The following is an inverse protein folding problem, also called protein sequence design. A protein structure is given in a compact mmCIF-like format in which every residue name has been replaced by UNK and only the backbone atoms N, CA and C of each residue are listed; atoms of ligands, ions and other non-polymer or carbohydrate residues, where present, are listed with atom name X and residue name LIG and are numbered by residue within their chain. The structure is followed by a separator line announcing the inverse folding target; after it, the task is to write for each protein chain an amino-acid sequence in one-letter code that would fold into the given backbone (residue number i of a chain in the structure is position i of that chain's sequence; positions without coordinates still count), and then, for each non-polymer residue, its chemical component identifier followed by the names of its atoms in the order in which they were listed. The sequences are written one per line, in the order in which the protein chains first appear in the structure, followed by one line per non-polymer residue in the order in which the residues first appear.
data_IF_265050448134
#
_entry.id   IF_265050448134
#
_cell.length_a   1.000
_cell.length_b   1.000
_cell.length_c   1.000
_cell.angle_alpha   90.00
_cell.angle_beta   90.00
_cell.angle_gamma   90.00
#
_symmetry.space_group_name_H-M   'P 1'
#
loop_
_entity.id
_entity.type
_entity.pdbx_description
1 polymer ?
#
# COMPACT_ATOMS: atom_id res chain seq x y z
N UNK A 1 -30.26 15.71 5.70
CA UNK A 1 -28.92 15.80 6.44
C UNK A 1 -27.88 14.70 6.13
N UNK A 2 -28.42 13.63 6.49
CA UNK A 2 -27.77 12.45 6.63
C UNK A 2 -26.47 12.44 5.46
N UNK A 3 -27.32 11.93 4.01
CA UNK A 3 -26.78 11.70 2.71
C UNK A 3 -25.61 12.65 2.40
N UNK A 4 -25.31 13.99 3.08
CA UNK A 4 -24.31 14.85 2.84
C UNK A 4 -23.29 14.93 3.26
N UNK A 5 -23.39 14.22 4.77
CA UNK A 5 -22.34 14.42 6.20
C UNK A 5 -21.64 12.91 5.73
N UNK A 6 -22.03 11.86 5.49
CA UNK A 6 -21.66 10.84 4.40
C UNK A 6 -20.27 11.16 3.00
N UNK A 7 -21.11 11.89 1.86
CA UNK A 7 -20.58 12.14 1.18
C UNK A 7 -18.86 12.68 1.42
N UNK A 8 -18.90 13.79 2.36
CA UNK A 8 -17.88 14.16 2.88
C UNK A 8 -16.96 13.28 3.30
N UNK A 9 -17.39 12.29 4.53
CA UNK A 9 -16.43 11.78 5.52
C UNK A 9 -15.63 10.24 3.73
N UNK A 10 -16.36 10.47 3.12
CA UNK A 10 -15.61 9.50 2.06
C UNK A 10 -14.95 10.50 0.96
N UNK A 11 -15.21 11.43 0.61
CA UNK A 11 -14.38 12.40 -0.11
C UNK A 11 -12.88 12.72 1.19
N UNK A 12 -13.06 13.31 2.27
CA UNK A 12 -11.67 13.38 3.17
C UNK A 12 -11.11 11.91 3.66
N UNK A 13 -11.51 11.12 3.08
CA UNK A 13 -11.42 9.69 3.59
C UNK A 13 -10.56 9.22 2.21
N UNK A 14 -10.59 9.54 0.98
CA UNK A 14 -9.76 9.53 -0.31
C UNK A 14 -8.82 10.24 -0.29
N UNK A 15 -8.94 11.45 0.14
CA UNK A 15 -8.18 12.51 -0.29
C UNK A 15 -6.83 12.43 1.28
N UNK A 16 -7.00 11.39 2.07
CA UNK A 16 -6.01 11.05 3.14
C UNK A 16 -5.51 9.92 2.44
N UNK A 17 -5.78 8.91 1.79
CA UNK A 17 -5.04 7.65 1.33
C UNK A 17 -4.55 8.37 -0.26
N UNK A 18 -4.96 9.68 -0.64
CA UNK A 18 -4.35 9.52 -2.01
C UNK A 18 -3.09 10.41 -1.48
N UNK A 19 -3.23 11.82 -1.19
CA UNK A 19 -1.98 12.91 -0.64
C UNK A 19 -1.32 12.24 0.67
N UNK A 20 -2.23 12.23 1.62
CA UNK A 20 -1.15 11.92 3.33
C UNK A 20 -0.33 10.54 2.93
N UNK A 21 -0.93 9.26 2.33
CA UNK A 21 -0.06 7.97 2.03
C UNK A 21 0.84 8.59 0.94
N UNK A 22 0.40 9.06 -0.04
CA UNK A 22 1.52 9.34 -0.96
C UNK A 22 2.73 10.50 -0.26
N UNK A 23 2.56 10.97 0.61
CA UNK A 23 3.54 11.90 1.16
C UNK A 23 4.45 11.18 2.39
N UNK A 24 3.86 10.26 2.92
CA UNK A 24 4.40 9.41 3.47
C UNK A 24 5.56 8.30 3.39
N UNK A 25 5.89 8.50 1.77
CA UNK A 25 7.70 7.72 1.01
C UNK A 25 8.16 9.01 1.19
N UNK A 26 8.27 9.88 0.89
CA UNK A 26 9.19 11.48 1.77
C UNK A 26 9.60 11.38 3.13
N UNK A 27 8.21 11.15 3.80
CA UNK A 27 8.47 11.60 5.42
C UNK A 27 9.20 9.85 6.06
N UNK A 28 9.20 9.20 5.70
CA UNK A 28 9.66 7.86 5.86
C UNK A 28 11.28 7.95 5.40
N UNK A 29 11.26 8.23 3.73
CA UNK A 29 12.71 8.85 3.25
C UNK A 29 14.06 9.35 4.28
N UNK A 30 13.04 11.01 4.68
CA UNK A 30 13.70 11.87 5.77
C UNK A 30 13.73 10.59 7.05
N UNK A 31 13.00 10.42 7.20
CA UNK A 31 13.27 9.70 8.54
C UNK A 31 14.43 8.44 9.18
N UNK A 32 14.49 7.57 7.87
CA UNK A 32 15.27 6.28 7.73
C UNK A 32 16.87 6.83 7.71
N UNK A 33 17.10 8.14 6.95
CA UNK A 33 17.99 8.53 7.20
C UNK A 33 19.03 9.24 8.49
N UNK A 34 18.18 9.19 9.42
CA UNK A 34 18.76 9.13 11.12
C UNK A 34 18.50 8.07 11.37
N UNK A 35 17.05 7.09 11.27
CA UNK A 35 16.75 5.99 12.33
C UNK A 35 16.50 4.85 11.90
N UNK A 36 17.09 3.94 12.36
CA UNK A 36 16.93 2.71 11.91
C UNK A 36 15.37 2.13 11.75
N UNK A 37 15.34 1.33 10.52
CA UNK A 37 13.81 1.30 9.82
C UNK A 37 12.96 0.47 10.52
N UNK A 38 13.27 -0.63 11.12
CA UNK A 38 12.39 -1.29 12.30
C UNK A 38 12.21 -0.07 13.26
N UNK A 39 13.06 0.08 14.36
CA UNK A 39 12.97 0.95 15.39
C UNK A 39 11.96 2.28 15.17
N UNK A 40 11.91 2.65 13.68
CA UNK A 40 11.61 3.88 12.96
C UNK A 40 9.94 3.27 13.28
N UNK A 41 9.56 2.14 12.30
CA UNK A 41 8.64 1.98 11.95
C UNK A 41 7.59 1.26 13.44
N UNK A 42 7.99 0.61 14.57
CA UNK A 42 7.61 0.56 15.61
C UNK A 42 7.37 1.55 16.52
N UNK A 43 8.05 2.36 16.38
CA UNK A 43 7.56 3.80 17.64
C UNK A 43 6.44 4.27 16.64
N UNK A 44 6.39 4.44 15.54
CA UNK A 44 5.45 5.13 14.66
C UNK A 44 3.74 4.42 14.94
N UNK A 45 3.98 2.98 14.79
CA UNK A 45 2.75 2.22 14.77
C UNK A 45 2.23 2.23 16.25
N UNK A 46 3.25 1.91 17.50
CA UNK A 46 3.09 1.63 18.82
C UNK A 46 2.21 2.94 19.60
N UNK A 47 2.75 3.99 19.04
CA UNK A 47 2.24 5.42 19.07
C UNK A 47 0.95 5.46 18.58
N UNK A 48 0.92 5.34 17.27
CA UNK A 48 -0.45 5.41 16.62
C UNK A 48 -1.42 4.66 17.81
N UNK A 49 -0.82 3.40 17.50
CA UNK A 49 -1.81 2.31 18.24
C UNK A 49 -2.42 2.55 19.62
N UNK A 50 -1.65 3.21 20.70
CA UNK A 50 -1.28 4.00 21.70
C UNK A 50 -2.51 5.20 21.77
N UNK A 51 -2.66 5.38 20.95
CA UNK A 51 -3.51 7.07 20.84
C UNK A 51 -4.78 6.71 20.36
N UNK A 52 -4.45 6.09 19.22
CA UNK A 52 -5.91 5.26 18.71
C UNK A 52 -6.92 4.49 19.77
N UNK A 53 -6.38 3.91 21.02
CA UNK A 53 -7.05 3.02 21.83
C UNK A 53 -7.19 4.44 23.00
N UNK A 54 -6.67 5.66 23.43
CA UNK A 54 -6.47 6.45 24.39
C UNK A 54 -7.62 7.25 23.42
N UNK A 55 -7.81 7.52 22.43
CA UNK A 55 -9.32 8.31 21.84
C UNK A 55 -10.51 7.03 21.88
N UNK A 56 -10.08 6.04 21.47
CA UNK A 56 -11.55 5.12 21.45
C UNK A 56 -12.27 5.15 22.89
N UNK A 57 -11.11 4.83 24.03
CA UNK A 57 -11.63 5.50 25.41
C UNK A 57 -12.12 6.72 25.73
N UNK A 58 -11.69 7.74 25.44
CA UNK A 58 -12.29 9.29 25.41
C UNK A 58 -13.63 8.89 24.07
N UNK A 59 -14.10 8.73 23.56
CA UNK A 59 -15.47 8.67 22.67
C UNK A 59 -15.98 7.06 23.09
N UNK A 60 -15.87 6.65 24.18
CA UNK A 60 -16.45 5.63 24.98
C UNK A 60 -16.67 4.40 23.58
N UNK A 61 -15.87 4.39 22.50
CA UNK A 61 -16.30 3.25 21.72
C UNK A 61 -15.16 1.61 22.49
N UNK A 62 -16.24 0.77 22.19
CA UNK A 62 -16.06 -0.01 23.37
C UNK A 62 -15.00 -0.90 22.40
N UNK A 63 -13.23 -1.26 23.10
CA UNK A 63 -12.17 -2.16 22.41
C UNK A 63 -12.09 -3.27 22.36
N UNK A 64 -12.97 -4.22 23.34
CA UNK A 64 -13.41 -5.59 23.51
C UNK A 64 -13.57 -6.34 22.06
N UNK A 65 -12.48 -7.38 21.65
CA UNK A 65 -12.87 -7.81 20.68
C UNK A 65 -12.49 -9.83 21.13
N UNK A 66 -12.80 -10.35 20.49
CA UNK A 66 -13.18 -12.10 20.22
C UNK A 66 -11.47 -12.51 20.35
N UNK A 67 -11.29 -13.82 21.11
CA UNK A 67 -9.83 -14.07 20.79
C UNK A 67 -9.68 -14.86 19.43
N UNK A 68 -10.43 -14.68 18.33
CA UNK A 68 -10.38 -15.28 17.12
C UNK A 68 -10.08 -13.41 16.05
N UNK A 69 -11.07 -12.57 16.68
CA UNK A 69 -10.85 -10.91 16.14
C UNK A 69 -9.32 -10.94 16.51
N UNK A 70 -9.10 -11.23 17.52
CA UNK A 70 -7.06 -10.77 18.11
C UNK A 70 -6.46 -11.49 17.40
N UNK A 71 -6.20 -12.91 17.20
CA UNK A 71 -5.98 -13.54 16.11
C UNK A 71 -5.41 -13.19 15.07
N UNK A 72 -6.82 -13.32 14.00
CA UNK A 72 -6.58 -12.02 13.18
C UNK A 72 -6.33 -11.02 12.75
N UNK A 73 -6.40 -9.89 13.90
CA UNK A 73 -5.61 -8.85 13.73
C UNK A 73 -4.38 -8.69 13.85
N UNK A 74 -3.79 -9.64 14.92
CA UNK A 74 -2.13 -10.01 14.75
C UNK A 74 -1.78 -10.45 13.50
N UNK A 75 -2.22 -11.49 12.74
CA UNK A 75 -1.53 -11.61 11.03
C UNK A 75 -2.09 -10.60 10.33
N UNK A 76 -3.07 -9.80 10.61
CA UNK A 76 -3.28 -8.52 9.67
C UNK A 76 -2.05 -7.55 9.65
N UNK A 77 -2.33 -7.28 11.17
CA UNK A 77 -0.59 -5.98 11.69
C UNK A 77 0.72 -7.02 11.12
N UNK A 78 1.06 -8.00 10.99
CA UNK A 78 2.37 -8.49 10.74
C UNK A 78 2.75 -8.48 9.23
N UNK A 79 1.07 -8.80 8.45
CA UNK A 79 1.20 -8.88 6.95
C UNK A 79 0.99 -7.30 6.36
N UNK A 80 0.44 -6.41 6.44
CA UNK A 80 0.51 -5.29 6.39
C UNK A 80 1.55 -4.01 7.14
N UNK A 81 1.91 -4.13 8.22
CA UNK A 81 2.50 -3.35 9.34
C UNK A 81 3.90 -4.02 9.35
N UNK A 82 4.04 -5.01 9.81
CA UNK A 82 5.25 -5.61 9.83
C UNK A 82 6.76 -5.80 8.86
N UNK A 83 5.55 -7.01 8.41
CA UNK A 83 6.29 -7.14 7.05
C UNK A 83 5.77 -6.06 5.68
N UNK A 84 4.87 -5.90 5.18
CA UNK A 84 4.41 -4.94 4.35
C UNK A 84 5.09 -3.32 4.61
N UNK A 85 4.99 -2.77 5.54
CA UNK A 85 5.33 -1.50 5.70
C UNK A 85 6.49 -1.58 6.49
N UNK A 86 6.54 -2.39 7.26
CA UNK A 86 8.11 -2.23 7.79
C UNK A 86 9.56 -2.49 6.85
N UNK A 87 9.46 -3.77 5.59
CA UNK A 87 10.36 -3.83 4.77
C UNK A 87 10.46 -3.14 3.92
N UNK A 88 9.03 -2.21 3.28
CA UNK A 88 9.72 -0.85 2.63
C UNK A 88 10.06 0.43 3.09
N UNK A 89 10.31 0.56 4.20
CA UNK A 89 10.86 1.94 4.87
C UNK A 89 11.72 1.03 4.63
N UNK A 90 12.84 -0.05 5.09
CA UNK A 90 14.07 -0.89 5.09
C UNK A 90 14.06 -0.55 3.84
N UNK A 91 13.41 -0.85 2.93
CA UNK A 91 14.17 -0.77 1.71
C UNK A 91 14.39 0.77 0.92
N UNK A 92 14.06 1.72 1.82
CA UNK A 92 14.22 3.47 1.49
C UNK A 92 15.25 4.02 2.00
N UNK A 93 16.27 2.54 2.80
CA UNK A 93 17.57 3.11 2.91
C UNK A 93 18.37 2.88 1.51
N UNK A 94 17.42 2.61 0.33
CA UNK A 94 18.62 1.85 -0.66
C UNK A 94 17.84 2.43 -1.94
N UNK A 95 16.56 3.06 -2.01
CA UNK A 95 15.98 3.20 -2.51
C UNK A 95 15.28 5.18 -3.11
N UNK A 96 14.99 5.33 -3.73
CA UNK A 96 14.26 7.06 -3.79
C UNK A 96 13.07 6.62 -3.19
N UNK A 97 12.29 7.69 -2.54
CA UNK A 97 10.63 7.57 -2.61
C UNK A 97 9.98 7.39 -3.62
N UNK A 98 10.26 8.10 -4.68
CA UNK A 98 9.12 8.47 -5.87
C UNK A 98 9.58 7.01 -6.47
N UNK A 99 10.72 6.45 -6.76
CA UNK A 99 11.21 5.16 -6.77
C UNK A 99 9.92 3.83 -6.30
N UNK A 100 10.50 3.62 -4.87
CA UNK A 100 9.50 2.95 -4.21
C UNK A 100 7.74 3.23 -4.46
N UNK A 101 7.78 4.44 -4.30
CA UNK A 101 6.02 4.44 -4.69
C UNK A 101 5.71 3.78 -5.82
N UNK A 102 6.46 4.67 -7.21
CA UNK A 102 5.89 3.57 -8.52
C UNK A 102 6.54 2.33 -8.26
N UNK A 103 7.06 1.30 -7.94
CA UNK A 103 7.15 0.32 -8.03
C UNK A 103 6.00 -0.27 -6.99
N UNK A 104 5.85 -0.10 -5.89
CA UNK A 104 4.38 -0.21 -5.15
C UNK A 104 2.79 -0.17 -5.66
N UNK A 105 2.79 0.99 -7.02
CA UNK A 105 1.72 1.10 -7.84
C UNK A 105 1.70 -0.28 -8.97
N UNK A 106 2.20 -0.92 -9.02
CA UNK A 106 1.97 -2.46 -9.31
C UNK A 106 1.22 -3.31 -8.37
N UNK A 107 1.41 -2.96 -7.12
CA UNK A 107 0.64 -3.71 -6.34
C UNK A 107 -0.68 -4.63 -6.94
N UNK A 108 -1.82 -3.78 -7.78
CA UNK A 108 -2.96 -4.37 -7.96
C UNK A 108 -2.37 -5.57 -9.08
N UNK A 109 -1.40 -5.54 -9.66
CA UNK A 109 -1.02 -6.73 -10.52
C UNK A 109 -0.59 -8.32 -9.56
N UNK A 110 -0.10 -7.89 -8.60
CA UNK A 110 -0.06 -8.91 -7.50
C UNK A 110 -0.97 -9.53 -7.42
N UNK A 111 -2.44 -8.82 -6.70
CA UNK A 111 -3.34 -9.10 -6.02
C UNK A 111 -4.18 -9.86 -7.43
N UNK A 112 -3.97 -9.23 -8.80
CA UNK A 112 -4.60 -10.11 -9.60
C UNK A 112 -3.79 -11.38 -9.86
N UNK A 113 -2.70 -11.94 -9.86
CA UNK A 113 -2.02 -13.27 -9.90
C UNK A 113 -2.27 -13.87 -8.59
N UNK A 114 -2.23 -13.48 -7.29
CA UNK A 114 -2.88 -14.04 -6.42
C UNK A 114 -4.10 -14.29 -6.20
N UNK A 115 -4.98 -13.84 -6.48
CA UNK A 115 -6.22 -14.16 -6.90
C UNK A 115 -6.32 -15.29 -7.60
N UNK A 116 -5.69 -15.70 -9.15
CA UNK A 116 -5.53 -16.57 -9.96
C UNK A 116 -5.14 -17.65 -9.42
N UNK A 117 -4.05 -17.64 -8.76
CA UNK A 117 -3.33 -18.89 -8.24
C UNK A 117 -4.33 -19.50 -6.95
N UNK A 118 -4.52 -18.40 -5.82
CA UNK A 118 -5.07 -18.41 -4.69
C UNK A 118 -6.53 -18.91 -4.66
N UNK A 119 -7.50 -18.63 -5.30
CA UNK A 119 -9.00 -18.27 -6.11
C UNK A 119 -9.58 -18.91 -6.72
N UNK A 120 -8.62 -19.65 -8.07
CA UNK A 120 -8.83 -20.14 -9.10
C UNK A 120 -9.30 -19.05 -10.17
N UNK A 121 -9.75 -18.00 -9.82
CA UNK A 121 -10.30 -16.77 -10.42
C UNK A 121 -9.80 -16.58 -11.59
N UNK A 122 -10.51 -16.50 -12.70
CA UNK A 122 -10.56 -16.16 -14.34
C UNK A 122 -9.86 -14.62 -14.44
N UNK A 123 -8.82 -14.45 -15.43
CA UNK A 123 -7.91 -13.03 -15.53
C UNK A 123 -9.11 -12.98 -16.61
N UNK A 124 -9.43 -11.95 -16.30
CA UNK A 124 -10.88 -10.73 -17.53
C UNK A 124 -9.27 -10.56 -18.96
N UNK A 125 -9.49 -10.72 -20.08
CA UNK A 125 -8.85 -10.36 -21.50
C UNK A 125 -7.96 -8.68 -20.72
N UNK A 126 -9.25 -7.67 -20.33
CA UNK A 126 -8.38 -6.55 -20.15
C UNK A 126 -7.41 -6.56 -18.79
N UNK A 127 -7.62 -7.12 -18.05
CA UNK A 127 -6.59 -7.54 -17.29
C UNK A 127 -5.27 -7.93 -17.24
N UNK A 128 -5.85 -8.86 -18.82
CA UNK A 128 -3.75 -9.44 -19.43
C UNK A 128 -3.16 -8.11 -19.37
N UNK A 129 -3.82 -7.21 -20.72
CA UNK A 129 -3.50 -6.38 -21.21
C UNK A 129 -2.43 -5.50 -20.02
N UNK A 130 -2.94 -5.24 -19.17
CA UNK A 130 -2.81 -4.40 -17.63
C UNK A 130 -1.62 -5.13 -17.29
N UNK A 131 -1.41 -6.22 -17.01
CA UNK A 131 -0.87 -7.26 -16.75
C UNK A 131 1.06 -7.09 -17.33
N UNK A 132 0.96 -7.39 -19.26
CA UNK A 132 1.72 -7.14 -19.73
C UNK A 132 2.51 -5.52 -19.53
N UNK A 133 1.37 -4.18 -19.77
CA UNK A 133 1.73 -3.33 -19.44
C UNK A 133 2.78 -3.03 -18.28
N UNK A 134 1.85 -3.71 -17.50
CA UNK A 134 2.50 -3.78 -15.81
C UNK A 134 4.07 -3.96 -15.65
N UNK A 135 4.07 -5.17 -16.29
CA UNK A 135 5.46 -5.87 -16.47
C UNK A 135 6.53 -5.04 -17.40
N UNK A 136 6.24 -4.17 -18.39
CA UNK A 136 6.82 -3.53 -19.29
C UNK A 136 7.48 -2.16 -18.33
N UNK A 137 6.43 -2.08 -17.20
CA UNK A 137 6.83 -0.51 -16.92
C UNK A 137 7.48 -0.97 -15.59
N UNK A 138 7.35 -1.85 -15.11
CA UNK A 138 8.27 -2.79 -13.99
C UNK A 138 9.83 -2.56 -14.57
N UNK A 139 10.17 -3.23 -15.53
CA UNK A 139 11.23 -3.52 -16.57
C UNK A 139 11.82 -2.16 -16.48
N UNK A 140 11.15 -1.17 -17.23
CA UNK A 140 11.82 -0.05 -17.79
C UNK A 140 12.05 0.34 -16.36
N UNK A 141 11.41 0.73 -15.31
CA UNK A 141 11.99 1.28 -14.03
C UNK A 141 12.80 0.89 -13.34
N UNK A 142 12.99 -0.54 -13.45
CA UNK A 142 14.59 -1.33 -12.44
C UNK A 142 15.21 -1.56 -13.46
N UNK A 143 15.45 -0.79 -15.49
CA UNK A 143 16.42 -1.08 -15.82
C UNK A 143 17.27 0.15 -15.84
N UNK A 144 16.65 0.88 -15.24
CA UNK A 144 17.62 2.27 -15.35
C UNK A 144 18.62 2.39 -14.50
N UNK A 145 20.22 2.66 -15.13
CA UNK A 145 21.55 3.01 -14.77
C UNK A 145 21.81 3.57 -13.72
N UNK A 146 20.82 4.44 -13.68
CA UNK A 146 21.34 5.29 -12.52
C UNK A 146 20.92 4.59 -11.13
N UNK A 147 19.75 4.04 -11.10
CA UNK A 147 19.36 2.98 -10.11
C UNK A 147 20.42 1.74 -9.99
N UNK A 148 20.49 1.50 -10.95
CA UNK A 148 21.37 -0.30 -11.11
C UNK A 148 22.72 0.18 -10.09
N UNK A 149 23.05 1.30 -10.54
CA UNK A 149 24.66 1.60 -10.40
C UNK A 149 24.78 2.43 -8.69
N UNK A 150 23.32 2.46 -8.08
CA UNK A 150 23.24 2.90 -6.47
C UNK A 150 23.80 1.74 -5.81
N UNK A 151 24.61 1.45 -4.73
CA UNK A 151 25.02 0.49 -4.18
C UNK A 151 23.25 0.05 -2.88
N UNK A 152 23.03 -1.25 -3.47
CA UNK A 152 21.77 -1.74 -2.19
C UNK A 152 20.98 -1.91 -2.89
N UNK A 153 20.90 -1.15 -4.25
CA UNK A 153 19.50 -0.63 -4.96
C UNK A 153 18.73 -2.08 -5.55
N UNK A 154 19.25 -2.71 -5.76
CA UNK A 154 18.57 -4.09 -6.35
C UNK A 154 18.14 -4.86 -4.74
N UNK A 155 18.95 -4.62 -3.57
CA UNK A 155 17.88 -5.20 -2.74
C UNK A 155 16.92 -4.68 -2.30
N UNK A 156 17.41 -3.20 -2.22
CA UNK A 156 15.67 -2.14 -2.19
C UNK A 156 14.49 -2.73 -3.05
N UNK A 157 15.06 -2.51 -4.76
CA UNK A 157 13.94 -3.43 -5.11
C UNK A 157 13.13 -5.06 -4.61
N UNK A 158 13.91 -5.75 -4.14
CA UNK A 158 13.68 -6.93 -3.66
C UNK A 158 12.83 -7.04 -2.52
N UNK A 159 13.11 -6.23 -1.78
CA UNK A 159 12.49 -5.63 -0.31
C UNK A 159 11.08 -5.14 -0.65
N UNK A 160 11.27 -4.46 -1.51
CA UNK A 160 10.11 -3.84 -1.76
C UNK A 160 8.78 -5.15 -2.60
N UNK A 161 9.42 -5.39 -3.48
CA UNK A 161 8.19 -6.81 -4.17
C UNK A 161 8.04 -7.76 -3.23
N UNK A 162 8.74 -8.19 -1.89
CA UNK A 162 8.92 -8.85 -1.05
C UNK A 162 7.23 -8.33 -0.23
N UNK A 163 7.54 -7.01 -0.06
CA UNK A 163 6.26 -6.24 0.92
C UNK A 163 4.87 -6.09 0.29
N UNK A 164 5.26 -6.24 -1.21
CA UNK A 164 4.29 -5.74 -1.77
C UNK A 164 3.21 -7.45 -2.02
N UNK A 165 3.76 -9.16 -2.22
CA UNK A 165 3.50 -9.98 -1.59
C UNK A 165 2.89 -10.50 -0.53
N UNK A 166 3.03 -9.53 0.48
CA UNK A 166 2.71 -9.82 1.83
C UNK A 166 1.61 -8.59 1.99
N UNK A 167 1.64 -7.64 1.43
CA UNK A 167 0.48 -6.74 1.63
C UNK A 167 -0.45 -6.92 0.52
N UNK A 168 -0.29 -8.16 -0.57
CA UNK A 168 -1.22 -8.48 -1.09
C UNK A 168 -2.25 -9.80 -1.09
N UNK A 169 -1.08 -10.71 -0.23
CA UNK A 169 -2.11 -11.72 0.89
C UNK A 169 -2.01 -11.43 1.64
N UNK A 170 -2.03 -10.21 2.31
CA UNK A 170 -2.91 -9.61 4.08
C UNK A 170 -4.62 -8.89 3.13
N UNK A 171 -4.02 -8.31 2.20
CA UNK A 171 -5.45 -8.12 1.74
C UNK A 171 -6.62 -9.27 1.15
N UNK A 172 -5.90 -10.89 0.67
CA UNK A 172 -6.89 -11.11 0.21
C UNK A 172 -7.31 -12.27 1.71
N UNK A 173 -6.39 -12.36 2.64
CA UNK A 173 -6.91 -12.50 3.78
C UNK A 173 -8.04 -11.73 4.77
N UNK A 174 -7.51 -10.45 4.76
CA UNK A 174 -8.63 -9.50 5.29
C UNK A 174 -10.01 -9.94 4.54
N UNK A 175 -10.27 -9.67 3.29
CA UNK A 175 -11.40 -9.90 3.01
C UNK A 175 -12.40 -10.88 3.21
N UNK A 176 -11.64 -11.96 3.85
CA UNK A 176 -12.57 -13.33 4.96
C UNK A 176 -12.35 -13.34 6.05
N UNK A 177 -11.34 -12.53 6.83
CA UNK A 177 -11.21 -12.94 8.00
C UNK A 177 -12.50 -12.18 9.03
N UNK A 178 -12.26 -12.72 9.93
CA UNK A 178 -13.22 -11.98 11.28
C UNK A 178 -12.23 -10.89 12.07
N UNK A 179 -12.61 -10.07 11.55
CA UNK A 179 -11.94 -8.68 12.18
C UNK A 179 -13.13 -8.09 12.95
N UNK A 180 -12.46 -6.77 13.75
CA UNK A 180 -13.33 -6.15 14.81
C UNK A 180 -14.00 -5.17 13.93
N UNK A 181 -15.74 -5.33 14.22
CA UNK A 181 -16.65 -4.57 13.35
C UNK A 181 -16.60 -2.89 13.06
N UNK A 182 -15.78 -2.82 14.05
CA UNK A 182 -15.22 -1.23 14.31
C UNK A 182 -13.98 -0.63 13.84
N UNK A 183 -14.37 -0.10 12.71
CA UNK A 183 -12.70 0.26 12.04
C UNK A 183 -11.64 0.61 12.33
N UNK A 184 -12.11 1.58 13.69
CA UNK A 184 -11.44 2.42 14.60
C UNK A 184 -10.34 1.64 15.48
N UNK A 185 -11.15 0.59 16.06
CA UNK A 185 -10.59 -0.64 16.85
C UNK A 185 -10.01 -1.51 16.35
N UNK A 186 -10.17 -1.93 14.86
CA UNK A 186 -9.94 -2.73 14.28
C UNK A 186 -8.07 -2.10 13.87
N UNK A 187 -8.28 -0.67 13.75
CA UNK A 187 -6.78 -0.03 13.37
C UNK A 187 -5.81 0.25 14.30
N UNK A 188 -6.31 0.45 15.86
CA UNK A 188 -5.61 0.39 16.93
C UNK A 188 -5.03 -0.85 17.18
N UNK A 189 -5.43 -2.21 16.79
CA UNK A 189 -5.49 -3.54 17.19
C UNK A 189 -4.08 -3.92 16.14
N UNK A 190 -4.15 -3.44 14.71
CA UNK A 190 -3.11 -3.95 14.23
C UNK A 190 -2.06 -2.48 14.21
N UNK A 191 -2.34 -1.59 14.24
CA UNK A 191 -1.13 -0.75 14.80
C UNK A 191 -0.28 -1.06 15.86
N UNK A 192 -1.07 -1.06 17.28
CA UNK A 192 -0.54 -1.93 18.52
C UNK A 192 0.25 -3.40 18.20
N UNK A 193 -0.21 -4.20 17.60
CA UNK A 193 0.38 -5.47 17.26
C UNK A 193 1.53 -5.64 16.66
N UNK A 194 1.13 -4.74 15.21
CA UNK A 194 2.45 -4.57 14.12
C UNK A 194 3.69 -3.91 14.52
N UNK A 195 3.35 -2.77 15.00
CA UNK A 195 4.61 -2.04 15.73
C UNK A 195 5.21 -2.89 17.13
N UNK A 196 4.67 -3.30 18.01
CA UNK A 196 5.58 -4.51 18.88
C UNK A 196 6.18 -5.36 17.62
N UNK A 197 5.41 -6.05 16.89
CA UNK A 197 6.58 -7.21 16.06
C UNK A 197 7.95 -6.28 15.47
N UNK A 198 7.09 -5.39 15.24
CA UNK A 198 8.52 -4.50 14.71
C UNK A 198 9.81 -3.94 15.50
N UNK A 199 9.21 -3.87 16.98
CA UNK A 199 10.09 -3.87 17.83
C UNK A 199 11.09 -5.05 17.90
N UNK A 200 10.48 -5.90 18.13
CA UNK A 200 11.02 -7.34 18.47
C UNK A 200 11.78 -7.16 17.20
N UNK A 201 11.65 -7.50 15.80
CA UNK A 201 12.45 -6.86 14.80
C UNK A 201 13.32 -6.16 15.12
N UNK A 202 13.64 -4.85 15.39
CA UNK A 202 14.33 -3.74 15.82
C UNK A 202 15.62 -4.66 16.50
N UNK A 203 14.97 -5.20 17.61
CA UNK A 203 16.21 -5.94 18.36
C UNK A 203 16.68 -7.52 17.72
N UNK A 204 15.92 -8.05 17.17
CA UNK A 204 16.95 -8.90 16.12
C UNK A 204 17.84 -8.80 14.94
N UNK A 205 17.28 -7.08 14.89
CA UNK A 205 18.41 -7.13 13.59
C UNK A 205 19.27 -6.35 14.45
N UNK A 206 19.22 -6.23 16.08
CA UNK A 206 20.22 -5.78 16.18
C UNK A 206 20.58 -3.89 16.36
N UNK A 207 19.20 -3.41 15.62
CA UNK A 207 18.92 -2.39 15.18
C UNK A 207 19.58 -1.11 16.63
N UNK A 208 20.27 -0.07 16.72
CA UNK A 208 20.77 1.11 17.57
C UNK A 208 19.91 1.63 17.92
N UNK A 209 18.84 1.71 19.05
CA UNK A 209 17.84 2.62 18.82
C UNK A 209 18.56 4.32 19.76
N UNK A 210 17.91 5.26 18.99
CA UNK A 210 18.33 6.83 19.34
C UNK A 210 17.31 7.37 19.63
N UNK A 211 17.74 8.39 20.60
CA UNK A 211 16.57 8.59 21.61
C UNK A 211 15.40 9.57 21.14
N UNK A 212 14.80 9.95 21.26
CA UNK A 212 13.46 10.94 20.46
C UNK A 212 14.22 12.27 21.26
N UNK A 213 15.04 12.61 21.47
CA UNK A 213 16.05 14.13 22.15
C UNK A 213 17.18 14.03 21.06
N UNK A 214 17.03 12.95 20.39
CA UNK A 214 18.49 12.83 19.76
C UNK A 214 18.23 13.39 18.11
N UNK A 215 16.84 13.12 17.88
CA UNK A 215 16.61 13.12 16.67
C UNK A 215 16.83 14.76 16.05
N UNK A 216 17.44 14.75 14.79
CA UNK A 216 17.21 15.92 13.84
C UNK A 216 15.79 16.33 13.72
N UNK A 217 15.56 17.91 13.89
CA UNK A 217 14.42 18.71 13.80
C UNK A 217 13.49 18.17 12.56
N UNK A 218 13.79 17.74 11.01
CA UNK A 218 13.04 17.45 10.04
C UNK A 218 12.42 15.91 10.51
N UNK A 219 13.57 15.20 11.32
CA UNK A 219 12.83 13.67 11.40
C UNK A 219 12.03 13.93 12.71
N UNK A 220 11.84 14.40 13.88
CA UNK A 220 10.83 14.65 14.47
C UNK A 220 9.54 14.96 13.70
N UNK A 221 9.49 16.25 12.81
CA UNK A 221 8.68 16.74 12.27
C UNK A 221 7.98 15.37 11.58
N UNK A 222 8.89 14.41 10.85
CA UNK A 222 8.48 13.67 9.81
C UNK A 222 7.83 12.85 10.53
N UNK A 223 8.43 12.21 11.85
CA UNK A 223 7.83 11.40 12.66
C UNK A 223 6.58 11.76 13.38
N UNK A 224 6.44 12.93 14.12
CA UNK A 224 4.78 13.28 14.29
C UNK A 224 3.92 13.30 13.06
N UNK A 225 4.10 13.66 11.62
CA UNK A 225 3.62 13.67 10.55
C UNK A 225 3.17 12.00 10.41
N UNK A 226 3.70 10.97 10.42
CA UNK A 226 3.72 9.69 10.13
C UNK A 226 2.76 9.00 11.17
N UNK A 227 2.88 9.85 12.89
CA UNK A 227 2.13 9.07 13.51
C UNK A 227 0.68 9.76 13.29
N UNK A 228 0.62 10.73 13.02
CA UNK A 228 -0.95 11.48 13.45
C UNK A 228 -1.32 11.23 11.83
N UNK A 229 -0.88 11.99 10.33
CA UNK A 229 -1.51 11.59 9.48
C UNK A 229 -0.92 10.38 8.87
N UNK A 230 -0.44 9.82 8.91
CA UNK A 230 0.14 8.33 7.51
C UNK A 230 -0.40 7.13 8.73
N UNK A 231 -0.36 7.47 9.82
CA UNK A 231 -0.69 5.82 10.45
C UNK A 231 -2.14 6.71 10.99
N UNK A 232 -2.33 7.37 11.90
CA UNK A 232 -4.01 7.38 12.22
C UNK A 232 -4.70 7.47 11.68
N UNK A 233 -4.88 9.06 10.80
CA UNK A 233 -5.50 9.59 10.07
C UNK A 233 -5.78 8.74 8.81
N UNK A 234 -4.52 8.24 7.31
CA UNK A 234 -5.06 7.92 6.51
C UNK A 234 -5.45 6.33 6.69
N UNK A 235 -5.08 5.28 7.36
CA UNK A 235 -5.00 4.04 7.81
C UNK A 235 -6.46 3.23 8.55
N UNK A 236 -7.04 4.38 9.13
CA UNK A 236 -8.07 4.66 9.48
C UNK A 236 -9.15 4.91 8.59
N UNK A 237 -9.03 5.68 7.33
CA UNK A 237 -9.96 6.37 6.28
C UNK A 237 -9.52 5.25 5.57
N UNK A 238 -8.37 4.59 5.12
CA UNK A 238 -8.71 3.46 4.11
C UNK A 238 -9.45 1.97 4.87
N UNK A 239 -9.18 1.88 6.01
CA UNK A 239 -10.17 0.74 6.78
C UNK A 239 -11.62 1.52 6.87
N UNK A 240 -11.93 2.17 7.32
CA UNK A 240 -13.44 3.33 6.89
C UNK A 240 -13.66 2.44 5.39
N UNK A 241 -12.70 3.61 4.50
CA UNK A 241 -13.00 3.52 2.95
C UNK A 241 -13.54 1.73 2.70
N UNK A 242 -12.70 0.69 3.06
CA UNK A 242 -13.13 -0.78 2.86
C UNK A 242 -14.53 -1.18 3.29
N UNK A 243 -15.17 -0.55 4.05
CA UNK A 243 -16.85 -0.69 4.72
C UNK A 243 -17.67 -0.04 4.20
N UNK A 244 -17.05 1.40 3.17
CA UNK A 244 -18.25 1.85 2.76
C UNK A 244 -18.23 1.73 1.07
N UNK A 245 -17.78 1.81 0.41
CA UNK A 245 -17.11 1.68 -0.85
C UNK A 245 -16.43 0.45 -1.35
N UNK A 246 -16.63 0.18 -2.84
CA UNK A 246 -15.70 -1.01 -3.12
C UNK A 246 -14.19 -1.52 -3.07
N UNK A 247 -13.98 -2.39 -2.82
CA UNK A 247 -12.53 -2.31 -3.05
C UNK A 247 -11.37 -1.66 -4.43
N UNK A 248 -12.40 -1.74 -5.15
CA UNK A 248 -11.41 -1.49 -6.68
C UNK A 248 -11.34 0.24 -6.53
N UNK A 249 -12.24 0.82 -5.66
CA UNK A 249 -12.36 2.35 -5.75
C UNK A 249 -11.53 2.56 -4.91
N UNK A 250 -11.19 1.82 -3.54
CA UNK A 250 -9.72 2.61 -2.92
C UNK A 250 -8.93 2.28 -3.44
N UNK A 251 -8.51 1.32 -4.52
CA UNK A 251 -7.73 0.82 -4.78
C UNK A 251 -6.44 1.41 -5.71
N UNK A 252 -7.84 3.00 -5.80
CA UNK A 252 -7.56 4.18 -7.22
C UNK A 252 -6.49 4.83 -6.58
N UNK A 253 -6.18 4.56 -4.89
CA UNK A 253 -5.15 5.52 -4.55
C UNK A 253 -3.88 5.17 -5.23
N UNK A 254 -3.28 4.02 -5.78
CA UNK A 254 -2.58 3.49 -6.64
C UNK A 254 -2.00 4.72 -7.56
N UNK A 255 -2.78 5.20 -8.53
CA UNK A 255 -2.64 5.81 -9.29
C UNK A 255 -2.38 7.68 -8.62
N UNK A 256 -2.83 7.73 -7.53
CA UNK A 256 -2.01 9.44 -7.28
C UNK A 256 -1.14 9.27 -6.68
N UNK A 257 -0.97 7.99 -5.67
CA UNK A 257 0.42 8.35 -4.43
C UNK A 257 1.71 8.01 -5.29
N UNK A 258 2.10 7.91 -6.04
CA UNK A 258 3.53 7.72 -6.59
C UNK A 258 3.28 9.08 -7.27
N UNK A 259 2.52 10.07 -7.93
CA UNK A 259 2.58 11.38 -8.12
C UNK A 259 2.81 11.81 -7.08
N UNK A 260 2.11 11.94 -5.84
CA UNK A 260 2.13 12.91 -4.69
C UNK A 260 4.06 12.53 -4.87
N UNK A 261 4.49 11.15 -4.07
CA UNK A 261 5.58 11.24 -3.52
C UNK A 261 6.31 11.08 -4.75
N UNK A 262 6.70 11.13 -6.03
CA UNK A 262 7.45 11.50 -7.32
C UNK A 262 7.59 13.23 -6.82
N UNK A 263 6.63 14.00 -6.39
CA UNK A 263 6.45 15.33 -7.07
C UNK A 263 7.31 15.85 -5.80
N UNK A 264 6.89 15.10 -4.15
CA UNK A 264 7.50 15.73 -2.82
C UNK A 264 9.11 15.15 -2.87
N UNK A 265 9.39 14.02 -3.39
CA UNK A 265 10.81 13.36 -3.67
C UNK A 265 11.70 14.69 -4.23
N UNK A 266 11.40 14.99 -5.60
CA UNK A 266 11.93 16.15 -6.48
C UNK A 266 11.72 16.99 -5.63
N UNK A 267 10.78 17.91 -4.67
CA UNK A 267 11.21 19.06 -4.57
C UNK A 267 11.49 19.52 -3.21
N UNK A 268 11.37 17.98 -2.33
CA UNK A 268 11.83 18.02 -1.29
C UNK A 268 13.66 17.45 -1.11
N UNK A 269 13.74 16.60 -1.64
CA UNK A 269 14.91 15.39 -1.21
C UNK A 269 16.03 15.86 -2.79
N UNK A 270 15.59 16.69 -3.88
CA UNK A 270 16.38 16.79 -4.91
C UNK A 270 16.45 15.33 -5.66
N UNK A 271 15.37 14.29 -5.80
CA UNK A 271 15.32 12.98 -6.21
C UNK A 271 15.66 13.29 -7.79
N UNK A 272 16.47 12.80 -8.47
CA UNK A 272 16.00 12.94 -10.04
C UNK A 272 14.45 12.34 -10.50
N UNK A 273 14.09 13.12 -11.23
CA UNK A 273 13.24 12.57 -12.11
C UNK A 273 13.38 12.23 -13.85
N UNK A 274 14.13 10.87 -14.34
CA UNK A 274 14.57 10.86 -15.41
C UNK A 274 13.24 10.49 -16.18
N UNK A 275 13.80 11.01 -17.58
CA UNK A 275 12.31 10.60 -18.88
C UNK A 275 11.80 9.39 -18.59
N UNK A 276 13.01 8.22 -17.95
CA UNK A 276 12.40 7.05 -18.47
C UNK A 276 11.60 6.76 -16.98
N UNK A 277 11.54 7.39 -15.99
CA UNK A 277 10.83 7.01 -14.66
C UNK A 277 9.53 7.72 -14.92
N UNK A 278 9.71 8.70 -15.81
CA UNK A 278 7.78 9.62 -16.27
C UNK A 278 7.49 8.25 -16.85
N UNK A 279 8.16 8.12 -18.21
CA UNK A 279 7.05 6.76 -18.75
C UNK A 279 7.07 5.92 -18.58
N UNK A 280 7.84 4.72 -17.49
CA UNK A 280 7.66 4.15 -16.85
C UNK A 280 6.52 4.12 -16.13
N UNK A 281 5.82 5.24 -15.37
CA UNK A 281 5.00 5.95 -14.54
C UNK A 281 3.35 5.79 -15.70
N UNK A 282 3.70 6.59 -16.34
CA UNK A 282 2.72 6.46 -17.84
C UNK A 282 2.26 4.97 -17.77
N UNK A 283 2.93 4.48 -18.16
CA UNK A 283 2.66 2.95 -18.57
C UNK A 283 2.25 1.93 -17.34
N UNK A 284 2.67 2.11 -16.08
CA UNK A 284 2.49 1.89 -14.90
C UNK A 284 0.70 1.85 -14.57
N UNK A 285 0.81 2.98 -14.62
CA UNK A 285 -0.93 3.57 -14.52
C UNK A 285 -1.60 2.95 -15.33
N UNK A 286 -1.43 3.33 -16.87
CA UNK A 286 -1.93 2.74 -17.87
C UNK A 286 -2.38 1.22 -17.61
N UNK A 287 -1.42 0.28 -17.03
CA UNK A 287 -1.65 -1.01 -16.94
C UNK A 287 -2.74 -1.45 -15.68
N UNK A 288 -2.48 -0.41 -14.75
CA UNK A 288 -3.26 -0.50 -13.26
C UNK A 288 -4.78 -0.07 -13.94
N UNK A 289 -4.95 0.74 -14.60
CA UNK A 289 -5.94 1.28 -15.28
C UNK A 289 -6.76 -0.11 -15.93
N UNK A 290 -5.88 -0.35 -16.74
CA UNK A 290 -6.69 -1.66 -17.54
C UNK A 290 -6.94 -2.89 -16.58
N UNK A 291 -6.84 -3.13 -15.55
CA UNK A 291 -6.47 -3.88 -14.58
C UNK A 291 -7.99 -3.71 -14.22
N UNK A 292 -8.48 -2.65 -13.42
CA UNK A 292 -9.82 -2.03 -13.01
C UNK A 292 -10.37 -1.81 -13.60
N UNK A 293 -10.65 -1.94 -15.15
CA UNK A 293 -11.41 -1.89 -16.19
C UNK A 293 -12.62 -2.96 -16.15
N UNK A 294 -14.13 -2.78 -15.86
CA UNK A 294 -14.82 -4.00 -15.99
C UNK A 294 -15.21 -3.53 -17.95
N UNK A 295 -14.62 -2.74 -18.82
CA UNK A 295 -15.34 -2.98 -19.99
C UNK A 295 -15.14 -4.02 -20.34
N UNK A 296 -15.77 -4.52 -20.97
CA UNK A 296 -15.34 -6.31 -22.11
C UNK A 296 -15.18 -5.91 -22.92
N UNK A 297 -13.65 -5.87 -23.81
CA UNK A 297 -12.93 -5.88 -25.21
C UNK A 297 -14.07 -6.21 -26.01
N UNK A 298 -14.58 -5.13 -26.79
CA UNK A 298 -16.17 -5.69 -28.01
C UNK A 298 -15.05 -6.08 -29.22
N UNK A 299 -14.16 -6.13 -29.03
CA UNK A 299 -12.85 -6.92 -30.27
C UNK A 299 -13.22 -8.52 -30.41
N UNK A 300 -13.17 -9.58 -28.51
CA UNK A 300 -13.55 -10.83 -28.80
C UNK A 300 -14.88 -10.94 -28.80
N UNK A 301 -15.93 -10.20 -28.23
CA UNK A 301 -17.36 -10.59 -28.68
C UNK A 301 -17.71 -10.81 -30.51
N UNK A 302 -17.20 -10.42 -31.51
CA UNK A 302 -17.56 -11.05 -32.57
C UNK A 302 -16.75 -12.25 -33.28
N UNK A 303 -15.64 -12.65 -32.45
CA UNK A 303 -15.30 -14.29 -32.57
C UNK A 303 -16.06 -14.83 -31.92
N UNK A 304 -16.17 -14.79 -30.85
CA UNK A 304 -17.06 -15.61 -29.97
C UNK A 304 -18.74 -16.20 -30.70
N UNK A 305 -19.23 -15.15 -31.43
CA UNK A 305 -20.19 -15.37 -32.28
C UNK A 305 -20.47 -15.95 -33.33
N UNK A 306 -19.26 -15.84 -34.30
CA UNK A 306 -18.65 -16.50 -35.49
C UNK A 306 -18.52 -18.21 -35.32
N UNK A 307 -17.75 -18.30 -33.64
CA UNK A 307 -17.55 -19.73 -33.72
C UNK A 307 -18.98 -20.21 -33.01
N UNK A 308 -20.27 -19.53 -32.62
CA UNK A 308 -20.94 -20.37 -32.14
C UNK A 308 -22.28 -20.59 -33.20
N UNK A 309 -22.01 -19.62 -34.55
CA UNK A 309 -22.54 -19.60 -35.26
C UNK A 309 -22.67 -20.66 -36.63
N UNK A 310 -21.41 -21.27 -36.51
CA UNK A 310 -21.03 -21.77 -37.77
C UNK A 310 -21.22 -23.37 -36.83
N UNK A 311 -20.79 -23.42 -35.49
CA UNK A 311 -21.13 -24.85 -34.84
C UNK A 311 -22.51 -25.02 -34.74
N UNK A 312 -23.99 -24.07 -35.00
CA UNK A 312 -25.49 -24.22 -35.32
C UNK A 312 -25.20 -24.90 -36.58
N UNK A 313 -24.48 -23.89 -37.85
CA UNK A 313 -24.85 -24.48 -39.37
C UNK A 313 -23.95 -26.27 -39.42
N UNK A 314 -23.19 -27.06 -38.55
CA UNK A 314 -23.04 -28.22 -38.74
C UNK A 314 -23.34 -29.13 -38.22
N UNK A 315 -24.60 -28.70 -37.38
CA UNK A 315 -25.24 -29.53 -36.62
C UNK A 315 -26.76 -29.91 -37.38
N UNK A 316 -26.82 -29.22 -38.20
CA UNK A 316 -28.32 -29.06 -38.78
C UNK A 316 -28.18 -29.76 -39.83
#
# INVERSE_FOLDING_TARGET
MGRSKSTLLVVLAFFAIYVIWGSTYLLNKIAVGQLPPFMLAAIRFVSAGILIFIMAKIMRIPITITRNQFKNTVIAGFLFLTFGNGVVVWALRYVDSGFAALEISAQPLIILVLMRILQGKKIQPMSVIGVILGIIGIYLLVSQQQIINKEGSFLGMVLIFLAMLSWAYGSLFVAKADLPSNYFVNTGYQMLMGGLMLGISSLLFNESWIMPSDWEPPVQMAMILLILFGSIVAFTSFNYLLKVVSPEKVATSTYVNPIVALALGWYFLEEQLTVQSIVAAAILLTGVYFINTKKKLVLFSRFSKRKIAIDKQTKS
#
